data_IF_591439942488
#
_entry.id   IF_591439942488
#
_cell.length_a   1.000
_cell.length_b   1.000
_cell.length_c   1.000
_cell.angle_alpha   90.00
_cell.angle_beta   90.00
_cell.angle_gamma   90.00
#
_symmetry.space_group_name_H-M   'P 1'
#
loop_
_entity.id
_entity.type
_entity.pdbx_description
1 polymer ?
#
# COMPACT_ATOMS: atom_id res chain seq x y z
N UNK A 1 -29.75 7.21 36.49
CA UNK A 1 -29.64 7.56 35.12
C UNK A 1 -29.00 8.16 34.59
N UNK A 2 -28.35 7.99 32.98
CA UNK A 2 -29.53 7.26 32.07
C UNK A 2 -28.68 7.76 30.67
N UNK A 3 -28.37 7.04 29.81
CA UNK A 3 -27.86 6.89 28.61
C UNK A 3 -26.40 7.41 28.54
N UNK A 4 -25.65 6.71 26.97
CA UNK A 4 -26.09 5.97 25.93
C UNK A 4 -25.01 5.26 24.91
N UNK A 5 -24.87 4.07 25.17
CA UNK A 5 -24.33 3.62 24.29
C UNK A 5 -24.13 3.65 22.73
N UNK A 6 -23.19 4.84 22.39
CA UNK A 6 -23.49 4.92 20.92
C UNK A 6 -22.89 3.36 20.37
N UNK A 7 -23.89 2.32 19.70
CA UNK A 7 -23.33 1.20 19.02
C UNK A 7 -22.89 1.61 17.64
N UNK A 8 -22.05 1.55 17.50
CA UNK A 8 -21.17 1.86 15.84
C UNK A 8 -22.02 1.18 14.78
N UNK A 9 -22.72 1.82 13.85
CA UNK A 9 -23.79 1.51 12.88
C UNK A 9 -22.62 0.63 12.11
N UNK A 10 -22.93 -0.33 12.12
CA UNK A 10 -23.04 -1.72 10.79
C UNK A 10 -22.89 -0.87 9.71
N UNK A 11 -22.54 -0.71 8.34
CA UNK A 11 -22.92 -0.29 7.12
C UNK A 11 -23.95 -1.10 6.54
N UNK A 12 -25.20 -0.50 6.45
CA UNK A 12 -26.73 -0.88 6.34
C UNK A 12 -26.14 -1.07 4.69
N UNK A 13 -26.13 -2.81 4.59
CA UNK A 13 -26.12 -2.96 2.94
C UNK A 13 -27.70 -3.36 2.38
N UNK A 14 -28.16 -1.80 1.96
CA UNK A 14 -29.23 -1.89 1.63
C UNK A 14 -29.37 -2.73 0.13
N UNK A 15 -30.10 -3.36 0.13
CA UNK A 15 -30.62 -4.53 -0.52
C UNK A 15 -31.77 -5.36 -0.24
N UNK A 16 -33.10 -5.45 -0.83
CA UNK A 16 -33.97 -6.16 -0.86
C UNK A 16 -33.20 -7.59 -1.84
N UNK A 17 -33.21 -8.44 -1.05
CA UNK A 17 -32.36 -10.13 -2.02
C UNK A 17 -33.44 -10.41 -2.76
N UNK A 18 -34.65 -10.09 -3.02
CA UNK A 18 -35.35 -9.47 -3.96
C UNK A 18 -35.57 -9.19 -5.67
N UNK A 19 -34.71 -7.96 -5.44
CA UNK A 19 -34.71 -7.24 -6.62
C UNK A 19 -33.88 -8.10 -7.76
N UNK A 20 -34.48 -7.65 -9.24
CA UNK A 20 -33.29 -8.37 -10.21
C UNK A 20 -31.97 -8.19 -9.87
N UNK A 21 -31.19 -9.50 -10.35
CA UNK A 21 -30.01 -9.60 -9.64
C UNK A 21 -29.25 -8.40 -10.35
N UNK A 22 -28.20 -8.32 -9.90
CA UNK A 22 -27.08 -6.88 -11.01
C UNK A 22 -26.96 -7.75 -12.24
N UNK A 23 -26.63 -7.02 -13.29
CA UNK A 23 -26.66 -7.25 -14.25
C UNK A 23 -25.08 -7.99 -14.59
N UNK A 24 -25.01 -8.98 -15.84
CA UNK A 24 -23.96 -9.66 -15.87
C UNK A 24 -22.81 -8.68 -16.46
N UNK A 25 -21.99 -9.13 -16.10
CA UNK A 25 -20.57 -8.03 -16.74
C UNK A 25 -19.71 -8.60 -17.54
N UNK A 26 -19.51 -8.26 -19.19
CA UNK A 26 -18.69 -8.86 -20.12
C UNK A 26 -17.57 -9.61 -19.47
N UNK A 27 -17.31 -10.50 -19.70
CA UNK A 27 -16.37 -11.34 -19.25
C UNK A 27 -15.90 -11.86 -17.75
N UNK A 28 -17.15 -11.83 -17.32
CA UNK A 28 -17.67 -12.41 -16.09
C UNK A 28 -16.86 -13.74 -15.43
N UNK A 29 -16.19 -13.77 -14.82
CA UNK A 29 -15.66 -15.25 -13.55
C UNK A 29 -16.65 -16.05 -13.45
N UNK A 30 -17.39 -16.99 -13.83
CA UNK A 30 -18.12 -18.07 -13.30
C UNK A 30 -18.06 -18.57 -11.83
N UNK A 31 -17.52 -17.84 -11.00
CA UNK A 31 -17.61 -17.80 -9.21
C UNK A 31 -18.48 -18.60 -8.75
N UNK A 32 -19.73 -17.80 -8.44
CA UNK A 32 -20.87 -18.51 -8.01
C UNK A 32 -21.48 -19.39 -8.50
N UNK A 33 -21.15 -20.24 -9.74
CA UNK A 33 -21.26 -21.20 -10.27
C UNK A 33 -20.93 -22.76 -10.03
N UNK A 34 -19.48 -22.13 -10.26
CA UNK A 34 -18.51 -23.18 -10.37
C UNK A 34 -18.60 -23.75 -8.89
N UNK A 35 -18.08 -25.00 -8.95
CA UNK A 35 -18.14 -26.44 -7.81
C UNK A 35 -16.67 -25.84 -6.84
N UNK A 36 -16.86 -26.19 -5.68
CA UNK A 36 -15.38 -25.89 -4.86
C UNK A 36 -14.46 -25.93 -5.38
N UNK A 37 -14.36 -27.24 -6.05
CA UNK A 37 -13.05 -28.17 -6.88
C UNK A 37 -12.79 -27.13 -7.71
N UNK A 38 -13.26 -26.41 -8.97
CA UNK A 38 -13.05 -25.72 -9.68
C UNK A 38 -12.53 -24.20 -9.35
N UNK A 39 -13.61 -24.11 -8.18
CA UNK A 39 -12.74 -22.47 -7.77
C UNK A 39 -11.39 -22.56 -7.09
N UNK A 40 -11.11 -23.77 -6.36
CA UNK A 40 -9.99 -24.13 -5.66
C UNK A 40 -8.73 -24.02 -7.28
N UNK A 41 -9.19 -24.79 -7.99
CA UNK A 41 -8.02 -24.76 -8.96
C UNK A 41 -8.28 -23.67 -9.35
N UNK A 42 -8.94 -22.98 -9.79
CA UNK A 42 -9.17 -21.17 -10.61
C UNK A 42 -8.01 -20.42 -9.43
N UNK A 43 -8.07 -20.58 -8.30
CA UNK A 43 -7.36 -19.51 -7.41
C UNK A 43 -6.33 -19.73 -7.53
N UNK A 44 -5.80 -21.12 -7.43
CA UNK A 44 -4.43 -21.49 -7.74
C UNK A 44 -4.01 -20.72 -9.32
N UNK A 45 -4.55 -21.03 -9.80
CA UNK A 45 -3.63 -21.15 -11.33
C UNK A 45 -4.14 -19.30 -11.74
N UNK A 46 -4.82 -18.53 -10.93
CA UNK A 46 -4.77 -17.09 -11.16
C UNK A 46 -4.38 -16.25 -10.88
N UNK A 47 -2.94 -16.83 -10.36
CA UNK A 47 -2.33 -15.53 -9.69
C UNK A 47 -2.68 -14.86 -8.56
N UNK A 48 -3.79 -14.81 -8.07
CA UNK A 48 -4.24 -13.44 -7.21
C UNK A 48 -4.17 -14.10 -5.61
N UNK A 49 -3.79 -15.20 -5.70
CA UNK A 49 -3.55 -15.68 -4.01
C UNK A 49 -4.62 -15.74 -3.18
N UNK A 50 -5.60 -15.66 -3.34
CA UNK A 50 -6.56 -15.98 -2.42
C UNK A 50 -6.61 -17.52 -1.80
N UNK A 51 -6.82 -17.24 -0.40
CA UNK A 51 -6.97 -18.44 0.28
C UNK A 51 -8.43 -18.94 0.59
N UNK A 52 -8.63 -19.97 1.18
CA UNK A 52 -9.86 -20.44 1.11
C UNK A 52 -10.86 -19.99 1.94
N UNK A 53 -10.82 -18.96 3.14
CA UNK A 53 -11.59 -18.28 3.17
C UNK A 53 -11.87 -17.06 2.55
N UNK A 54 -11.01 -16.19 1.80
CA UNK A 54 -10.99 -15.31 1.22
C UNK A 54 -12.15 -15.51 -0.12
N UNK A 55 -11.74 -16.89 -0.63
CA UNK A 55 -12.22 -17.28 -2.12
C UNK A 55 -13.80 -17.51 -1.63
N UNK A 56 -14.48 -18.26 -0.59
CA UNK A 56 -15.56 -18.18 0.00
C UNK A 56 -16.24 -17.24 0.41
N UNK A 57 -15.30 -16.10 0.79
CA UNK A 57 -15.54 -14.47 1.31
C UNK A 57 -16.50 -14.09 -0.03
N UNK A 58 -15.77 -14.05 -1.12
CA UNK A 58 -15.95 -13.74 -2.92
C UNK A 58 -16.64 -13.93 -3.17
N UNK A 59 -16.90 -15.42 -2.96
CA UNK A 59 -18.41 -16.21 -3.80
C UNK A 59 -19.64 -15.70 -3.04
N UNK A 60 -19.39 -15.57 -1.71
CA UNK A 60 -20.80 -15.61 -1.12
C UNK A 60 -20.78 -14.13 -1.21
N UNK A 61 -20.11 -12.87 -1.34
CA UNK A 61 -20.65 -11.77 -1.73
C UNK A 61 -21.26 -11.39 -3.10
N UNK A 62 -20.79 -12.13 -4.00
CA UNK A 62 -21.29 -11.96 -5.30
C UNK A 62 -22.86 -13.36 -5.66
N UNK A 63 -22.72 -13.82 -4.85
CA UNK A 63 -23.87 -14.60 -4.84
C UNK A 63 -25.41 -13.64 -4.55
N UNK A 64 -24.95 -13.10 -3.23
CA UNK A 64 -25.77 -11.80 -2.62
C UNK A 64 -26.03 -10.88 -3.95
N UNK A 65 -25.13 -10.82 -4.24
CA UNK A 65 -25.43 -9.79 -5.56
C UNK A 65 -26.43 -10.14 -6.84
N UNK A 66 -26.21 -11.53 -7.10
CA UNK A 66 -26.87 -12.08 -7.92
C UNK A 66 -26.64 -12.67 -9.17
N UNK A 67 -25.32 -11.96 -8.82
CA UNK A 67 -24.17 -12.66 -10.56
C UNK A 67 -22.72 -12.42 -10.37
N UNK A 68 -22.21 -13.10 -11.26
CA UNK A 68 -20.70 -13.10 -11.29
C UNK A 68 -19.66 -11.73 -11.35
N UNK A 69 -18.52 -12.06 -10.86
CA UNK A 69 -17.63 -10.63 -11.03
C UNK A 69 -16.90 -10.58 -12.21
N UNK A 70 -16.30 -9.27 -12.36
CA UNK A 70 -15.92 -9.22 -13.47
C UNK A 70 -14.18 -8.91 -13.63
N UNK A 71 -13.06 -9.58 -14.46
CA UNK A 71 -11.77 -9.48 -14.35
C UNK A 71 -11.23 -8.62 -13.27
N UNK A 72 -11.75 -7.08 -13.67
CA UNK A 72 -11.01 -5.79 -12.99
C UNK A 72 -11.97 -5.60 -11.83
N UNK A 73 -12.67 -6.04 -10.79
CA UNK A 73 -13.27 -6.31 -10.06
C UNK A 73 -12.85 -6.88 -9.03
N UNK A 74 -12.24 -8.40 -9.44
CA UNK A 74 -11.76 -9.29 -8.69
C UNK A 74 -10.38 -8.88 -8.84
N UNK A 75 -9.67 -8.45 -9.57
CA UNK A 75 -8.24 -7.85 -9.58
C UNK A 75 -8.34 -6.94 -8.71
N UNK A 76 -9.17 -5.81 -8.44
CA UNK A 76 -9.02 -4.69 -7.42
C UNK A 76 -8.96 -5.07 -6.20
N UNK A 77 -10.09 -6.52 -5.69
CA UNK A 77 -10.26 -7.24 -4.63
C UNK A 77 -9.11 -7.79 -4.06
N UNK A 78 -8.39 -8.55 -4.72
CA UNK A 78 -7.20 -9.04 -4.70
C UNK A 78 -6.14 -8.38 -4.35
N UNK A 79 -5.87 -6.95 -5.26
CA UNK A 79 -4.92 -6.28 -4.21
C UNK A 79 -5.08 -5.53 -3.29
N UNK A 80 -6.46 -5.48 -3.01
CA UNK A 80 -7.11 -4.75 -1.81
C UNK A 80 -6.70 -5.82 -0.62
N UNK A 81 -6.82 -7.21 -0.38
CA UNK A 81 -7.14 -8.12 0.33
C UNK A 81 -5.42 -8.55 0.71
N UNK A 82 -4.95 -8.33 -0.41
CA UNK A 82 -3.04 -8.63 -0.08
C UNK A 82 -2.43 -8.29 1.65
N UNK A 83 -1.54 -9.17 1.60
CA UNK A 83 -0.83 -8.92 2.68
C UNK A 83 -0.26 -7.75 2.95
N UNK A 84 0.16 -6.84 1.31
CA UNK A 84 0.98 -5.36 1.44
C UNK A 84 -0.27 -4.17 2.21
N UNK A 85 -1.29 -4.40 1.34
CA UNK A 85 -2.35 -3.62 1.68
C UNK A 85 -3.51 -3.61 2.54
N UNK A 86 -3.19 -4.53 3.13
CA UNK A 86 -4.58 -5.25 4.43
C UNK A 86 -4.02 -5.45 5.24
N UNK A 87 -2.80 -5.60 5.67
CA UNK A 87 -1.74 -5.86 7.12
C UNK A 87 -2.12 -7.23 7.79
N UNK A 88 -3.36 -7.89 7.06
CA UNK A 88 -3.56 -9.07 7.43
C UNK A 88 -3.15 -9.72 8.50
N UNK A 89 -1.69 -10.02 8.60
CA UNK A 89 -1.26 -10.49 9.57
C UNK A 89 -0.49 -9.69 10.82
N UNK A 90 -0.36 -8.42 10.32
CA UNK A 90 0.65 -7.55 11.56
C UNK A 90 -0.60 -6.40 12.16
N UNK A 91 -2.02 -5.89 11.32
CA UNK A 91 -2.57 -5.04 11.69
C UNK A 91 -3.31 -5.53 13.89
N UNK A 92 -3.44 -6.93 13.84
CA UNK A 92 -3.71 -7.10 15.18
C UNK A 92 -2.44 -6.68 16.23
N UNK A 93 -1.22 -6.53 15.80
CA UNK A 93 -0.26 -6.81 17.24
C UNK A 93 -0.32 -5.31 16.90
N UNK A 94 -0.08 -4.17 15.70
CA UNK A 94 -0.47 -2.81 15.71
C UNK A 94 -1.53 -2.44 16.31
N UNK A 95 -2.63 -2.45 16.32
CA UNK A 95 -3.46 -2.30 17.35
C UNK A 95 -3.55 -2.59 18.72
N UNK A 96 -3.20 -3.66 18.69
CA UNK A 96 -2.54 -4.17 20.56
C UNK A 96 -1.49 -3.28 20.78
N UNK A 97 -0.50 -2.75 20.14
CA UNK A 97 0.94 -2.03 20.72
C UNK A 97 0.49 -0.11 20.81
N UNK A 98 -0.04 0.16 19.68
CA UNK A 98 0.15 0.96 19.38
C UNK A 98 -1.27 2.30 18.60
N UNK A 99 -2.30 1.34 19.31
CA UNK A 99 -3.69 2.00 18.96
C UNK A 99 -3.66 3.25 20.45
N UNK A 100 -2.82 3.34 21.11
CA UNK A 100 -2.66 4.82 22.03
C UNK A 100 -2.49 6.03 21.62
N UNK A 101 -1.56 5.52 20.47
CA UNK A 101 -0.33 6.67 19.87
C UNK A 101 -1.03 8.06 19.12
N UNK A 102 -2.53 7.43 18.72
CA UNK A 102 -2.84 8.57 17.54
C UNK A 102 -3.92 9.64 18.67
N UNK A 103 -4.08 9.02 20.41
CA UNK A 103 -4.90 9.90 20.93
C UNK A 103 -3.51 10.73 21.90
N UNK A 104 -2.84 10.58 21.56
CA UNK A 104 -1.54 11.74 22.10
C UNK A 104 -1.74 13.62 21.25
N UNK A 105 -1.56 13.90 22.30
CA UNK A 105 -2.20 15.37 22.02
C UNK A 105 -1.09 16.15 20.56
N UNK A 106 0.24 15.57 20.50
CA UNK A 106 1.32 15.98 19.33
C UNK A 106 0.73 15.55 18.68
N UNK A 107 -0.15 14.55 18.33
CA UNK A 107 -0.12 14.10 17.09
C UNK A 107 -1.71 14.76 16.44
N UNK A 108 -1.24 15.53 15.27
CA UNK A 108 -2.29 16.24 14.35
C UNK A 108 -2.33 15.75 13.19
N UNK A 109 -2.19 14.36 13.00
CA UNK A 109 -2.58 13.82 11.61
C UNK A 109 -2.31 12.23 11.49
N UNK A 110 -3.44 11.80 11.13
CA UNK A 110 -2.75 9.76 10.85
C UNK A 110 -3.31 10.00 9.33
N UNK A 111 -3.17 8.89 8.97
CA UNK A 111 -3.39 8.41 7.14
C UNK A 111 -1.97 8.15 6.34
N UNK A 112 -1.57 9.08 5.22
CA UNK A 112 -0.61 8.45 4.42
C UNK A 112 1.11 8.87 5.25
N UNK A 113 0.93 9.98 5.84
CA UNK A 113 1.63 10.10 6.81
C UNK A 113 1.59 10.38 8.39
N UNK A 114 2.22 10.39 9.55
CA UNK A 114 2.37 10.88 10.60
C UNK A 114 2.47 12.00 11.13
N UNK A 115 1.44 13.10 11.53
CA UNK A 115 2.32 14.23 11.47
C UNK A 115 2.02 14.86 12.73
N UNK A 116 3.29 14.85 13.26
CA UNK A 116 3.22 15.49 14.94
C UNK A 116 3.80 17.21 15.46
N UNK A 117 2.99 17.61 16.23
CA UNK A 117 3.41 18.33 16.31
C UNK A 117 5.26 18.60 17.27
N UNK A 118 5.89 19.55 16.34
CA UNK A 118 7.16 20.15 17.04
C UNK A 118 7.24 21.46 18.13
N UNK A 119 6.23 22.06 17.62
CA UNK A 119 6.40 23.78 18.53
C UNK A 119 5.06 24.54 17.54
N UNK A 120 4.38 25.54 18.76
CA UNK A 120 3.36 26.20 17.93
C UNK A 120 3.77 27.00 16.23
N UNK A 121 2.82 26.61 15.29
CA UNK A 121 2.78 26.74 14.43
C UNK A 121 3.64 25.51 13.13
N UNK A 122 4.14 25.16 14.06
CA UNK A 122 5.14 23.81 12.92
C UNK A 122 4.79 22.23 13.41
N UNK A 123 5.24 21.74 12.60
CA UNK A 123 4.86 20.39 12.39
C UNK A 123 5.89 19.67 11.62
N UNK A 124 6.53 18.45 12.12
CA UNK A 124 6.77 17.30 11.18
C UNK A 124 5.92 16.14 10.54
N UNK A 125 5.51 16.03 9.23
CA UNK A 125 5.61 15.02 8.94
C UNK A 125 6.20 13.69 8.96
N UNK A 126 5.85 12.61 9.24
CA UNK A 126 6.92 11.42 9.12
C UNK A 126 6.49 10.10 8.46
N UNK A 127 7.22 9.49 7.65
CA UNK A 127 6.70 8.46 6.84
C UNK A 127 7.86 7.16 6.86
N UNK A 128 7.46 5.92 7.08
CA UNK A 128 8.56 5.13 6.66
C UNK A 128 7.51 4.08 5.97
N UNK A 129 8.62 3.43 4.83
CA UNK A 129 8.04 3.05 3.28
C UNK A 129 9.43 1.95 3.32
N UNK A 130 9.08 0.49 2.60
CA UNK A 130 10.20 -0.31 2.26
C UNK A 130 9.64 -0.38 1.16
N UNK A 131 10.75 -0.77 0.28
CA UNK A 131 10.36 -1.23 -1.28
C UNK A 131 11.51 -2.51 -1.57
N UNK A 132 11.26 -3.54 -0.72
CA UNK A 132 12.28 -4.53 -1.13
C UNK A 132 12.27 -5.51 -1.86
N UNK A 133 11.08 -5.55 -2.62
CA UNK A 133 10.92 -7.25 -2.86
C UNK A 133 11.16 -6.17 -4.63
N UNK A 134 10.87 -5.04 -5.18
CA UNK A 134 11.32 -4.33 -6.59
C UNK A 134 12.54 -4.41 -6.16
N UNK A 135 13.15 -3.89 -5.25
CA UNK A 135 14.73 -3.47 -5.39
C UNK A 135 15.45 -4.67 -5.01
N UNK A 136 14.84 -5.74 -4.73
CA UNK A 136 15.57 -7.19 -4.87
C UNK A 136 15.37 -7.77 -6.43
N UNK A 137 14.57 -7.52 -7.18
CA UNK A 137 14.60 -7.66 -8.68
C UNK A 137 15.34 -6.75 -9.52
N UNK A 138 14.88 -5.14 -9.20
CA UNK A 138 15.92 -4.30 -10.01
C UNK A 138 16.05 -3.15 -9.63
N UNK A 139 17.54 -3.04 -8.99
CA UNK A 139 17.78 -2.17 -7.41
C UNK A 139 17.55 -1.07 -7.81
N UNK A 140 17.53 -0.39 -9.01
CA UNK A 140 17.66 1.48 -9.15
C UNK A 140 16.14 1.92 -9.72
N UNK A 141 15.54 1.27 -10.09
CA UNK A 141 14.20 1.83 -10.59
C UNK A 141 13.30 1.02 -9.45
N UNK A 142 13.78 0.38 -8.57
CA UNK A 142 12.73 -0.79 -7.64
C UNK A 142 13.60 0.91 -6.49
N UNK A 143 14.42 1.18 -5.94
CA UNK A 143 14.38 2.29 -5.18
C UNK A 143 14.17 3.47 -5.37
N UNK A 144 14.05 4.34 -6.53
CA UNK A 144 13.70 5.34 -7.10
C UNK A 144 12.35 5.32 -7.02
N UNK A 145 11.44 4.38 -7.46
CA UNK A 145 10.46 4.53 -7.35
C UNK A 145 9.64 4.24 -5.54
N UNK A 146 10.62 3.51 -4.66
CA UNK A 146 10.29 3.71 -3.46
C UNK A 146 10.53 5.21 -2.66
N UNK A 147 11.66 5.90 -2.93
CA UNK A 147 11.67 7.26 -3.00
C UNK A 147 10.69 8.12 -3.30
N UNK A 148 10.29 8.16 -4.75
CA UNK A 148 8.95 8.73 -5.25
C UNK A 148 7.64 8.39 -4.55
N UNK A 149 7.32 7.32 -4.10
CA UNK A 149 6.49 7.07 -3.35
C UNK A 149 6.34 7.64 -1.83
N UNK A 150 7.15 7.67 -0.82
CA UNK A 150 7.45 8.31 0.10
C UNK A 150 7.35 9.60 0.28
N UNK A 151 7.66 10.11 -0.99
CA UNK A 151 7.62 11.73 -1.49
C UNK A 151 6.24 12.35 -1.60
N UNK A 152 5.42 11.43 -1.89
CA UNK A 152 4.08 11.36 -2.53
C UNK A 152 2.86 11.53 -1.20
N UNK A 153 3.80 9.90 -0.44
CA UNK A 153 2.82 10.31 1.09
C UNK A 153 2.81 11.28 1.79
N UNK A 154 4.09 12.07 1.73
CA UNK A 154 4.29 13.84 3.09
C UNK A 154 3.80 14.81 1.78
N UNK A 155 3.27 14.79 0.36
CA UNK A 155 2.81 15.92 0.10
C UNK A 155 1.40 15.18 -0.27
N UNK A 156 0.83 14.40 0.16
CA UNK A 156 -0.20 13.83 0.09
C UNK A 156 -1.44 14.26 1.67
N UNK A 157 -0.48 14.65 2.99
CA UNK A 157 -0.55 15.22 4.03
C UNK A 157 -0.80 16.31 3.92
N UNK A 158 -0.34 17.32 2.92
CA UNK A 158 0.72 19.01 2.83
C UNK A 158 1.73 19.19 3.51
N UNK A 159 2.77 18.02 3.48
CA UNK A 159 3.49 18.33 4.00
C UNK A 159 4.42 18.99 2.83
N UNK A 160 5.63 20.07 3.20
CA UNK A 160 7.21 20.03 2.46
C UNK A 160 8.14 18.97 2.76
N UNK A 161 8.47 18.47 1.93
CA UNK A 161 9.44 17.26 2.06
C UNK A 161 10.73 18.04 2.20
N UNK A 162 11.54 17.94 3.35
CA UNK A 162 13.11 18.57 3.59
C UNK A 162 14.45 17.97 3.73
N UNK A 163 13.94 16.27 3.76
CA UNK A 163 14.75 15.46 4.02
C UNK A 163 14.54 13.84 3.22
N UNK A 164 16.08 13.07 3.13
CA UNK A 164 15.16 12.00 3.31
C UNK A 164 16.27 11.14 4.22
N UNK A 165 16.11 9.91 4.86
CA UNK A 165 17.13 9.03 5.70
C UNK A 165 16.66 7.56 5.03
N UNK A 166 17.99 7.05 4.30
CA UNK A 166 17.44 5.72 3.66
C UNK A 166 18.85 4.37 5.38
N UNK A 167 17.84 3.83 5.88
CA UNK A 167 18.32 2.75 6.63
C UNK A 167 18.46 1.37 5.52
N UNK A 168 19.78 1.24 4.83
CA UNK A 168 20.14 0.17 3.84
C UNK A 168 20.06 -0.87 4.20
N UNK A 169 20.21 -2.23 3.99
CA UNK A 169 20.36 -3.44 4.94
C UNK A 169 20.58 -4.62 3.65
N UNK A 170 21.73 -5.12 3.46
CA UNK A 170 22.44 -5.91 2.75
C UNK A 170 22.85 -7.22 3.27
N UNK A 171 23.26 -7.88 2.39
CA UNK A 171 24.22 -9.13 3.24
C UNK A 171 25.85 -8.88 2.94
N UNK A 172 26.73 -9.28 3.34
CA UNK A 172 28.17 -8.76 3.58
C UNK A 172 28.84 -8.63 2.26
N UNK A 173 28.93 -7.91 1.67
CA UNK A 173 29.44 -6.75 0.69
C UNK A 173 30.47 -7.64 0.06
N UNK A 174 31.16 -8.14 0.60
CA UNK A 174 32.22 -9.30 -0.30
C UNK A 174 31.90 -10.79 -0.20
N UNK A 175 30.31 -11.10 -0.01
CA UNK A 175 29.72 -12.40 -0.11
C UNK A 175 30.19 -12.59 -1.80
N UNK A 176 30.92 -14.20 -1.72
CA UNK A 176 31.63 -14.98 -3.19
C UNK A 176 30.11 -15.23 -3.86
N UNK A 177 30.02 -14.68 -4.81
CA UNK A 177 29.03 -15.07 -5.76
C UNK A 177 28.74 -16.58 -6.41
N UNK A 178 29.82 -17.34 -6.14
CA UNK A 178 29.44 -18.58 -6.08
C UNK A 178 28.53 -19.74 -5.16
N UNK A 179 28.72 -18.27 -3.98
CA UNK A 179 27.97 -19.22 -2.80
C UNK A 179 26.20 -18.50 -2.85
N UNK A 180 26.19 -17.91 -3.65
CA UNK A 180 24.78 -17.20 -3.24
C UNK A 180 23.66 -18.05 -4.49
N UNK A 181 22.03 -18.31 -3.76
CA UNK A 181 21.39 -19.15 -4.34
C UNK A 181 21.18 -18.48 -6.31
N UNK A 182 20.80 -19.58 -6.61
CA UNK A 182 20.07 -19.52 -8.07
C UNK A 182 19.26 -18.23 -8.15
N UNK A 183 19.17 -16.91 -8.51
CA UNK A 183 18.42 -16.05 -9.04
C UNK A 183 18.66 -15.08 -7.66
N UNK A 184 19.63 -15.23 -6.75
CA UNK A 184 19.97 -13.82 -6.06
C UNK A 184 21.11 -13.25 -6.25
N UNK A 185 20.77 -11.62 -6.44
CA UNK A 185 21.74 -11.09 -6.88
C UNK A 185 22.89 -10.56 -5.81
N UNK A 186 24.05 -9.91 -6.04
CA UNK A 186 25.10 -9.84 -5.20
C UNK A 186 24.20 -8.81 -4.37
N UNK A 187 25.26 -8.97 -2.99
CA UNK A 187 24.79 -7.96 -1.88
C UNK A 187 25.70 -6.69 -2.95
N UNK A 188 26.63 -6.34 -3.19
CA UNK A 188 27.45 -5.25 -3.68
C UNK A 188 27.01 -4.95 -4.77
N UNK A 189 26.19 -5.64 -5.91
CA UNK A 189 25.32 -5.21 -7.03
C UNK A 189 23.66 -4.33 -6.32
N UNK A 190 23.21 -5.03 -5.16
CA UNK A 190 22.15 -4.52 -4.98
C UNK A 190 21.97 -2.88 -4.14
N UNK A 191 23.37 -3.00 -3.73
CA UNK A 191 23.65 -1.44 -2.71
C UNK A 191 23.94 -0.99 -3.67
N UNK A 192 24.70 -0.45 -4.69
CA UNK A 192 24.86 -0.09 -5.94
C UNK A 192 23.96 0.47 -6.57
N UNK A 193 23.31 -0.42 -7.22
CA UNK A 193 22.04 0.03 -7.77
C UNK A 193 21.15 0.93 -6.53
N UNK A 194 20.83 0.45 -5.83
CA UNK A 194 19.46 1.23 -4.75
C UNK A 194 20.24 2.65 -4.56
N UNK A 195 21.58 2.78 -3.99
CA UNK A 195 22.22 3.87 -4.00
C UNK A 195 22.47 4.88 -5.05
N UNK A 196 22.38 4.29 -6.15
CA UNK A 196 22.60 4.99 -7.10
C UNK A 196 20.62 5.60 -7.56
N UNK A 197 19.72 4.88 -7.26
CA UNK A 197 18.42 5.07 -7.85
C UNK A 197 17.63 6.32 -6.81
N UNK A 198 18.53 6.18 -5.28
CA UNK A 198 18.04 6.57 -4.17
C UNK A 198 18.75 8.27 -4.50
N UNK A 199 19.80 8.58 -4.58
CA UNK A 199 20.49 9.68 -5.31
C UNK A 199 20.01 10.20 -6.48
N UNK A 200 19.77 9.58 -7.19
CA UNK A 200 19.24 10.46 -8.84
C UNK A 200 18.03 10.81 -8.68
N UNK A 201 16.95 10.16 -7.78
CA UNK A 201 15.35 10.38 -7.57
C UNK A 201 15.91 11.73 -6.64
N UNK A 202 16.26 11.48 -5.43
CA UNK A 202 16.97 12.64 -4.46
C UNK A 202 17.55 13.94 -4.69
N UNK A 203 17.75 13.94 -6.23
CA UNK A 203 18.96 15.16 -6.09
C UNK A 203 18.10 15.63 -7.34
N UNK A 204 17.27 14.91 -7.66
CA UNK A 204 16.12 15.69 -8.52
C UNK A 204 15.40 16.30 -7.81
N UNK A 205 15.24 16.44 -7.21
CA UNK A 205 13.94 17.00 -6.25
C UNK A 205 14.70 18.34 -5.09
N UNK A 206 16.36 18.23 -5.36
CA UNK A 206 17.21 19.42 -4.88
C UNK A 206 17.34 18.67 -3.57
N UNK A 207 16.98 17.28 -2.45
CA UNK A 207 17.71 17.19 -1.42
C UNK A 207 18.62 16.38 -1.43
N UNK A 208 19.93 17.06 -0.39
CA UNK A 208 21.40 16.82 -0.15
C UNK A 208 21.50 15.59 -0.03
N UNK A 209 22.27 15.10 -0.08
CA UNK A 209 22.67 13.50 -0.19
C UNK A 209 22.67 13.76 1.67
N UNK A 210 21.54 13.07 2.14
CA UNK A 210 21.45 13.07 3.43
C UNK A 210 22.65 11.33 3.70
N UNK A 211 23.15 11.50 4.93
CA UNK A 211 23.69 10.40 5.19
C UNK A 211 23.43 9.73 5.60
N UNK A 212 22.83 8.25 5.16
CA UNK A 212 22.37 6.58 5.35
C UNK A 212 23.18 6.64 6.48
N UNK A 213 22.42 5.31 7.31
CA UNK A 213 23.39 4.30 7.97
C UNK A 213 23.62 3.08 7.18
N UNK A 214 24.17 2.72 7.22
CA UNK A 214 24.36 1.15 6.73
C UNK A 214 24.84 0.09 7.79
N UNK A 215 23.64 -0.62 7.88
CA UNK A 215 24.28 -2.09 8.82
C UNK A 215 24.15 -3.16 8.58
N UNK A 216 24.64 -4.08 8.86
CA UNK A 216 24.70 -5.54 8.65
C UNK A 216 23.41 -6.17 8.85
N UNK A 217 22.04 -5.92 9.15
CA UNK A 217 20.89 -6.47 9.45
C UNK A 217 19.88 -6.23 8.68
N UNK A 218 19.14 -6.80 8.16
CA UNK A 218 17.50 -6.34 7.31
C UNK A 218 16.49 -5.25 7.73
N UNK A 219 15.93 -4.26 7.09
CA UNK A 219 15.61 -4.25 6.15
C UNK A 219 15.13 -3.04 5.41
N UNK A 220 15.20 -2.80 3.80
CA UNK A 220 15.93 -1.12 3.53
C UNK A 220 14.85 -0.23 3.43
N UNK A 221 14.55 0.19 4.67
CA UNK A 221 13.93 1.46 4.28
C UNK A 221 13.85 3.05 4.29
N UNK A 222 13.10 4.18 4.13
CA UNK A 222 13.60 5.34 3.97
C UNK A 222 12.59 5.89 4.33
N UNK A 223 12.98 6.88 5.55
CA UNK A 223 12.40 7.84 6.23
C UNK A 223 12.36 9.15 5.64
N UNK A 224 11.98 10.16 5.33
CA UNK A 224 11.93 10.99 4.73
C UNK A 224 11.63 12.04 6.36
N UNK A 225 12.28 12.79 6.19
CA UNK A 225 11.63 14.03 7.32
C UNK A 225 11.33 15.08 6.53
N UNK A 226 10.32 15.75 7.06
CA UNK A 226 9.68 17.55 6.97
C UNK A 226 9.70 18.62 7.49
N UNK A 227 9.97 19.63 7.46
CA UNK A 227 9.53 20.89 8.51
C UNK A 227 9.25 21.88 7.50
N UNK A 228 8.35 22.33 8.21
CA UNK A 228 7.87 24.19 7.85
C UNK A 228 6.61 23.86 6.91
N UNK A 229 5.16 23.77 7.34
CA UNK A 229 4.15 24.85 6.73
C UNK A 229 3.47 24.94 8.53
N UNK A 230 2.97 26.15 8.11
CA UNK A 230 1.73 25.88 9.65
C UNK A 230 1.09 25.30 9.80
N UNK A 231 0.99 24.88 11.22
CA UNK A 231 0.24 23.94 12.22
C UNK A 231 -1.08 23.85 11.29
N UNK A 232 -1.45 24.93 10.98
CA UNK A 232 -3.19 24.85 10.64
C UNK A 232 -3.14 24.40 9.34
N UNK A 233 -2.77 24.06 8.17
CA UNK A 233 -2.16 23.28 6.90
C UNK A 233 -2.69 21.85 7.03
N UNK A 234 -1.86 21.35 8.10
CA UNK A 234 -2.50 20.20 8.35
C UNK A 234 -3.91 19.48 8.93
N UNK A 235 -4.27 18.85 7.55
CA UNK A 235 -5.72 18.31 8.30
C UNK A 235 -5.66 17.92 9.48
N UNK A 236 -6.63 17.99 10.78
CA UNK A 236 -6.22 17.23 11.65
C UNK A 236 -6.71 15.68 12.54
N UNK A 237 -6.30 15.53 13.22
CA UNK A 237 -6.25 14.09 13.57
C UNK A 237 -7.94 13.42 13.91
N UNK A 238 -8.10 13.00 13.24
CA UNK A 238 -9.71 12.17 13.05
C UNK A 238 -10.47 13.44 12.07
N UNK A 239 -9.98 14.28 11.14
CA UNK A 239 -10.59 14.64 10.31
C UNK A 239 -10.81 13.88 8.61
N UNK A 240 -12.03 12.84 8.97
CA UNK A 240 -13.05 12.67 7.48
C UNK A 240 -12.42 12.84 6.82
N UNK A 241 -11.52 12.54 5.35
CA UNK A 241 -10.99 13.14 4.46
C UNK A 241 -12.56 13.08 3.57
N UNK A 242 -13.67 13.38 4.16
CA UNK A 242 -14.86 13.50 2.84
C UNK A 242 -15.14 14.36 2.12
N UNK A 243 -14.83 14.44 0.87
CA UNK A 243 -15.57 15.53 -0.15
C UNK A 243 -17.21 14.95 -0.31
N UNK A 244 -17.72 16.28 -0.21
CA UNK A 244 -19.15 16.71 -0.43
C UNK A 244 -19.97 16.11 -2.20
N UNK A 245 -20.46 15.21 -2.25
CA UNK A 245 -21.21 14.57 -2.64
C UNK A 245 -21.17 15.76 -3.93
N UNK A 246 -20.80 14.90 -5.31
CA UNK A 246 -21.00 15.99 -6.57
C UNK A 246 -19.60 16.45 -6.80
N UNK A 247 -18.29 16.72 -5.76
CA UNK A 247 -17.27 17.14 -6.30
C UNK A 247 -16.41 16.24 -7.12
N UNK A 248 -15.79 17.00 -8.15
CA UNK A 248 -14.78 15.97 -9.08
C UNK A 248 -13.95 15.43 -8.92
N UNK A 249 -13.29 14.67 -8.84
CA UNK A 249 -12.07 13.70 -8.65
C UNK A 249 -11.20 13.62 -9.60
N UNK A 250 -10.19 14.33 -9.37
CA UNK A 250 -9.29 14.73 -10.48
C UNK A 250 -7.54 13.79 -9.92
N UNK A 251 -7.07 13.09 -11.30
CA UNK A 251 -5.32 12.50 -11.10
C UNK A 251 -4.59 13.64 -11.67
N UNK A 252 -3.83 14.02 -10.75
CA UNK A 252 -3.05 14.74 -11.29
C UNK A 252 -1.90 14.10 -11.34
N UNK A 253 -1.21 12.73 -12.75
CA UNK A 253 -0.33 12.23 -12.76
C UNK A 253 0.32 12.03 -14.18
N UNK A 254 1.50 11.70 -14.63
CA UNK A 254 1.18 11.33 -16.06
C UNK A 254 0.73 10.38 -16.31
N UNK A 255 0.59 9.87 -17.69
CA UNK A 255 -0.63 9.25 -18.41
C UNK A 255 -0.24 7.54 -17.81
N UNK A 256 -1.18 7.18 -17.66
CA UNK A 256 -1.19 5.66 -17.25
C UNK A 256 -0.86 4.47 -18.69
N UNK A 257 -0.01 4.06 -17.69
CA UNK A 257 0.88 2.58 -19.00
C UNK A 257 1.06 1.60 -18.06
N UNK A 258 1.04 0.51 -18.98
CA UNK A 258 0.98 -0.92 -18.33
C UNK A 258 1.93 -1.28 -16.93
N UNK A 259 2.72 -0.33 -16.14
CA UNK A 259 3.76 -0.38 -15.04
C UNK A 259 2.93 -0.85 -13.89
N UNK A 260 3.51 -2.61 -13.96
CA UNK A 260 3.05 -3.14 -12.46
C UNK A 260 1.84 -3.80 -12.35
N UNK A 261 1.30 -4.09 -13.27
CA UNK A 261 0.23 -4.88 -13.31
C UNK A 261 0.21 -6.50 -12.88
N UNK A 262 -0.17 -6.58 -10.86
CA UNK A 262 -0.07 -6.84 -10.23
C UNK A 262 1.08 -8.14 -10.02
N UNK A 263 2.06 -7.55 -8.36
CA UNK A 263 3.43 -8.15 -8.33
C UNK A 263 3.20 -9.69 -8.16
N UNK A 264 2.18 -10.37 -8.49
CA UNK A 264 2.14 -11.44 -8.88
C UNK A 264 2.03 -11.98 -10.80
N UNK A 265 1.95 -12.40 -11.34
CA UNK A 265 2.52 -12.81 -12.56
C UNK A 265 1.15 -13.23 -13.29
N UNK A 266 -0.25 -12.44 -12.79
CA UNK A 266 -1.51 -12.95 -13.56
C UNK A 266 -1.31 -12.03 -15.01
N UNK A 267 -0.71 -13.33 -16.05
CA UNK A 267 -1.50 -12.58 -17.59
C UNK A 267 -3.21 -12.55 -17.31
N UNK A 268 -4.12 -12.38 -17.74
CA UNK A 268 -5.39 -12.26 -17.33
C UNK A 268 -5.43 -12.70 -18.97
N UNK A 269 -6.35 -14.60 -18.85
CA UNK A 269 -5.99 -14.97 -19.86
C UNK A 269 -7.07 -14.63 -20.85
N UNK A 270 -6.38 -14.99 -22.70
CA UNK A 270 -7.42 -14.35 -23.24
C UNK A 270 -9.27 -14.55 -23.20
N UNK A 271 -9.49 -13.57 -23.29
CA UNK A 271 -11.41 -14.38 -22.96
C UNK A 271 -11.47 -14.14 -24.68
N UNK A 272 -11.59 -15.26 -24.97
CA UNK A 272 -12.25 -15.57 -26.22
C UNK A 272 -14.07 -15.96 -26.33
#
# INVERSE_FOLDING_TARGET
MGGKRTAGASPRVAGDPSGPGAPALPGSIPLTRWSARARARWAAESGFGFDAEELERLVGYYARLGRDPSPVEIAGIAQSWSEHCSYKSSRRWLRRYFSGLAQDRRVLGTGDAGVVRFEPGFAYALRIESHNHPSAVEPYGGAATGIGGILRDILAVGGKPIALADPLFFGPLDTDASRLPPGVKSPSYLMNGIVAGIRDYGNRWGFPPSRGASSSTRPISSIPWSTSHRSDSFPSAGSRRTGPAGRAICSCSRAVGPGGTASGGSRLPPVN
#
